data_IF_000493656004
#
_entry.id   IF_000493656004
#
_cell.length_a   1.000
_cell.length_b   1.000
_cell.length_c   1.000
_cell.angle_alpha   90.00
_cell.angle_beta   90.00
_cell.angle_gamma   90.00
#
_symmetry.space_group_name_H-M   'P 1'
#
loop_
_entity.id
_entity.type
_entity.pdbx_description
1 polymer ?
#
# COMPACT_ATOMS: atom_id res chain seq x y z
N UNK A 1 6.94 -6.19 11.76
CA UNK A 1 6.20 -6.54 10.25
C UNK A 1 6.53 -5.64 9.29
N UNK A 2 6.63 -6.09 7.93
CA UNK A 2 7.09 -4.62 7.24
C UNK A 2 6.07 -4.66 6.28
N UNK A 3 5.97 -3.70 5.63
CA UNK A 3 4.99 -3.18 4.51
C UNK A 3 5.47 -2.45 3.41
N UNK A 4 4.93 -2.42 2.25
CA UNK A 4 5.60 -1.44 0.77
C UNK A 4 4.04 -0.77 0.28
N UNK A 5 4.32 0.20 0.18
CA UNK A 5 3.42 1.13 -0.37
C UNK A 5 4.36 1.55 -1.76
N UNK A 6 3.08 1.23 -2.50
CA UNK A 6 3.44 1.66 -4.17
C UNK A 6 2.65 3.26 -4.57
N UNK A 7 3.57 4.22 -4.61
CA UNK A 7 2.56 5.77 -4.49
C UNK A 7 2.74 6.24 -5.47
N UNK A 8 1.39 7.15 -5.68
CA UNK A 8 1.77 8.35 -6.77
C UNK A 8 1.60 9.68 -6.30
N UNK A 9 2.13 9.64 -4.76
CA UNK A 9 1.53 10.81 -4.01
C UNK A 9 0.42 11.69 -4.03
N UNK A 10 -0.55 10.95 -3.86
CA UNK A 10 -2.19 11.43 -3.66
C UNK A 10 -2.46 10.78 -2.51
N UNK A 11 -3.63 11.79 -1.52
CA UNK A 11 -3.76 11.77 0.02
C UNK A 11 -4.05 10.07 0.34
N UNK A 12 -4.48 9.24 -0.34
CA UNK A 12 -4.93 8.20 0.12
C UNK A 12 -3.34 6.93 0.55
N UNK A 13 -2.50 7.56 -0.27
CA UNK A 13 -1.08 7.27 -0.35
C UNK A 13 -0.34 7.47 1.34
N UNK A 14 -0.79 8.75 1.14
CA UNK A 14 -0.15 9.18 2.69
C UNK A 14 -1.04 8.68 3.79
N UNK A 15 -2.18 9.01 3.31
CA UNK A 15 -3.38 8.08 4.79
C UNK A 15 -2.83 6.64 4.63
N UNK A 16 -2.75 5.42 4.00
CA UNK A 16 -1.78 4.46 3.86
C UNK A 16 -0.49 4.20 4.86
N UNK A 17 -0.08 5.38 4.45
CA UNK A 17 1.44 5.44 5.20
C UNK A 17 1.06 5.94 6.80
N UNK A 18 0.15 6.69 7.24
CA UNK A 18 0.22 7.31 8.29
C UNK A 18 -0.58 6.12 9.34
N UNK A 19 -1.48 5.22 8.41
CA UNK A 19 -2.20 4.29 9.10
C UNK A 19 -1.47 3.05 9.81
N UNK A 20 -0.55 2.78 8.56
CA UNK A 20 0.64 1.30 9.00
C UNK A 20 1.88 2.01 9.99
N UNK A 21 2.41 3.05 9.47
CA UNK A 21 3.06 3.89 10.92
C UNK A 21 2.81 3.65 12.34
N UNK A 22 1.51 3.95 12.45
CA UNK A 22 0.88 3.75 13.76
C UNK A 22 0.08 2.22 14.42
N UNK A 23 0.59 1.43 13.49
CA UNK A 23 0.69 0.17 13.69
C UNK A 23 1.68 -0.50 14.07
N UNK A 24 2.95 0.37 13.80
CA UNK A 24 4.38 0.06 14.49
C UNK A 24 4.92 -1.15 12.88
N UNK A 25 4.35 -1.25 11.53
CA UNK A 25 4.95 -1.23 10.45
C UNK A 25 6.22 -0.70 10.31
N UNK A 26 7.32 -1.50 9.71
CA UNK A 26 8.35 -1.14 8.69
C UNK A 26 7.75 -0.82 7.24
N UNK A 27 7.88 0.49 6.80
CA UNK A 27 7.24 1.07 5.92
C UNK A 27 8.26 1.39 4.65
N UNK A 28 8.16 0.65 3.32
CA UNK A 28 9.29 1.14 2.20
C UNK A 28 8.08 1.58 1.57
N UNK A 29 8.39 3.07 0.82
CA UNK A 29 7.89 3.91 -0.02
C UNK A 29 7.89 3.83 -1.29
N UNK A 30 7.59 2.90 -2.33
CA UNK A 30 7.97 2.97 -4.02
C UNK A 30 7.30 4.24 -4.62
N UNK A 31 8.06 5.17 -5.44
CA UNK A 31 7.29 6.00 -5.55
C UNK A 31 7.22 5.89 -7.28
N UNK A 32 6.04 6.69 -7.51
CA UNK A 32 6.09 6.10 -9.38
C UNK A 32 7.00 7.76 -9.55
N UNK A 33 7.26 7.06 -10.90
CA UNK A 33 8.66 7.41 -12.13
C UNK A 33 10.02 7.92 -11.55
N UNK A 34 10.05 7.24 -9.88
CA UNK A 34 11.65 7.43 -9.12
C UNK A 34 11.65 5.83 -8.92
N UNK A 35 10.77 4.77 -8.85
CA UNK A 35 11.13 3.04 -8.46
C UNK A 35 11.14 2.42 -9.22
N UNK A 36 9.62 3.24 -9.65
CA UNK A 36 8.85 2.04 -10.76
C UNK A 36 8.02 3.05 -11.77
N UNK A 37 7.74 2.61 -13.22
CA UNK A 37 6.88 3.25 -14.08
C UNK A 37 5.45 2.83 -13.92
N UNK A 38 4.49 3.87 -14.38
CA UNK A 38 3.02 3.51 -14.73
C UNK A 38 3.29 2.08 -15.34
N UNK A 39 3.71 1.74 -16.55
CA UNK A 39 3.63 0.65 -17.49
C UNK A 39 4.02 -0.81 -16.57
N UNK A 40 5.44 -0.43 -15.60
CA UNK A 40 5.05 -1.69 -14.47
C UNK A 40 4.10 -1.94 -13.52
N UNK A 41 3.77 -0.80 -13.32
CA UNK A 41 2.52 -0.76 -12.23
C UNK A 41 1.49 -1.56 -12.54
N UNK A 42 0.89 -1.45 -13.97
CA UNK A 42 -0.10 -1.69 -15.20
C UNK A 42 0.06 -3.31 -15.05
N UNK A 43 1.36 -3.43 -15.04
CA UNK A 43 2.02 -4.95 -15.69
C UNK A 43 1.52 -6.00 -14.30
N UNK A 44 2.14 -5.21 -13.43
CA UNK A 44 1.84 -6.23 -12.04
C UNK A 44 0.50 -6.20 -11.31
N UNK A 45 0.17 -5.05 -11.64
CA UNK A 45 -1.49 -4.93 -10.19
C UNK A 45 -2.45 -4.63 -11.62
N UNK A 46 -2.56 -4.72 -12.47
CA UNK A 46 -3.44 -4.71 -13.35
C UNK A 46 -3.74 -3.11 -13.97
N UNK A 47 -4.76 -2.98 -15.44
CA UNK A 47 -5.12 -1.36 -15.19
C UNK A 47 -6.04 -0.78 -14.58
N UNK A 48 -6.72 -1.30 -14.18
CA UNK A 48 -7.85 -0.89 -13.03
C UNK A 48 -7.21 -0.30 -12.07
N UNK A 49 -6.24 -1.02 -11.37
CA UNK A 49 -5.48 -0.72 -9.99
C UNK A 49 -5.45 0.59 -10.05
N UNK A 50 -5.70 0.76 -8.33
CA UNK A 50 -5.83 2.31 -7.97
C UNK A 50 -4.63 2.32 -7.19
N UNK A 51 -3.83 3.63 -6.49
CA UNK A 51 -2.62 3.96 -5.68
C UNK A 51 -3.81 4.45 -4.45
N UNK A 52 -3.36 4.00 -3.29
CA UNK A 52 -2.13 3.54 -3.53
C UNK A 52 -1.97 1.68 -3.63
N UNK A 53 -1.11 0.98 -3.56
CA UNK A 53 -0.73 -0.49 -3.62
C UNK A 53 -0.12 -0.57 -2.40
N UNK A 54 -0.91 -1.70 -1.65
CA UNK A 54 0.08 -2.56 -0.50
C UNK A 54 0.46 -3.95 -0.53
N UNK A 55 1.93 -4.18 0.03
CA UNK A 55 1.91 -5.11 0.33
C UNK A 55 2.09 -5.34 2.11
N UNK A 56 2.38 -6.46 2.39
CA UNK A 56 2.21 -7.05 3.79
C UNK A 56 3.29 -7.82 3.63
N UNK A 57 4.12 -7.94 4.26
CA UNK A 57 5.28 -8.88 4.22
C UNK A 57 5.16 -9.58 2.71
N UNK A 58 5.25 -10.37 1.94
CA UNK A 58 4.47 -11.04 0.73
C UNK A 58 3.37 -11.38 0.17
N UNK A 59 2.54 -10.78 1.11
CA UNK A 59 0.97 -10.58 0.45
C UNK A 59 0.85 -9.18 0.19
N UNK A 60 0.46 -9.48 -1.78
CA UNK A 60 -0.48 -8.58 -2.17
C UNK A 60 -1.67 -7.71 -1.58
N UNK A 61 -2.18 -6.76 -0.74
CA UNK A 61 -3.61 -6.92 0.30
C UNK A 61 -4.46 -6.23 -0.37
N UNK A 62 -3.69 -4.75 -1.31
CA UNK A 62 -4.83 -3.75 -2.53
C UNK A 62 -4.39 -2.63 -1.79
N UNK A 63 -5.23 -1.50 -2.26
CA UNK A 63 -5.52 -0.39 -2.18
C UNK A 63 -5.65 -0.04 -0.84
N UNK A 64 -5.99 1.21 -0.10
CA UNK A 64 -6.26 1.69 1.03
C UNK A 64 -7.96 1.24 1.87
N UNK A 65 -8.51 0.47 0.84
CA UNK A 65 -9.61 0.10 1.16
C UNK A 65 -9.31 -1.29 1.84
N UNK A 66 -8.51 -2.29 0.89
CA UNK A 66 -8.82 -3.86 1.37
C UNK A 66 -7.49 -3.76 2.37
N UNK A 67 -6.69 -2.51 2.80
CA UNK A 67 -5.79 -2.13 3.62
C UNK A 67 -6.25 -2.49 5.00
N UNK A 68 -7.48 -1.44 4.93
CA UNK A 68 -8.16 -1.25 6.37
C UNK A 68 -9.09 -2.19 6.73
N UNK A 69 -9.84 -3.09 5.59
CA UNK A 69 -10.00 -4.37 5.73
C UNK A 69 -9.63 -5.39 6.46
N UNK A 70 -8.14 -5.50 5.88
CA UNK A 70 -7.09 -6.64 6.24
C UNK A 70 -6.82 -6.76 7.78
N UNK A 71 -6.71 -5.31 7.74
CA UNK A 71 -6.22 -5.01 9.62
C UNK A 71 -7.83 -5.37 10.36
N UNK A 72 -8.55 -4.76 9.86
CA UNK A 72 -9.71 -5.20 10.76
C UNK A 72 -10.01 -6.86 10.89
N UNK A 73 -9.89 -7.30 9.97
CA UNK A 73 -9.93 -8.89 10.07
C UNK A 73 -8.91 -9.49 10.83
N UNK A 74 -7.78 -8.99 11.13
CA UNK A 74 -6.47 -9.37 11.48
C UNK A 74 -6.65 -8.86 13.52
N UNK A 75 -7.75 -7.89 13.53
CA UNK A 75 -7.73 -7.20 15.27
C UNK A 75 -7.15 -6.14 15.63
N UNK A 76 -6.12 -5.69 14.23
CA UNK A 76 -5.18 -4.72 14.33
C UNK A 76 -5.57 -3.42 15.05
N UNK A 77 -7.12 -3.16 14.97
CA UNK A 77 -7.86 -1.47 15.29
C UNK A 77 -8.56 -2.01 16.92
N UNK A 78 -8.22 -2.22 17.51
CA UNK A 78 -8.76 -2.66 19.05
C UNK A 78 -8.51 -1.27 19.88
#
# INVERSE_FOLDING_TARGET
>A
MEAVIYSNGNQECERAKILLEKLNFQISVYKLNQHFSQKGFIAEFGEEAEYPQVNVGFKHVGGLKETLKYMSDKGMFL
#
